data_IF_516375357208
#
_entry.id   IF_516375357208
#
_cell.length_a   1.000
_cell.length_b   1.000
_cell.length_c   1.000
_cell.angle_alpha   90.00
_cell.angle_beta   90.00
_cell.angle_gamma   90.00
#
_symmetry.space_group_name_H-M   'P 1'
#
loop_
_entity.id
_entity.type
_entity.pdbx_description
1 polymer ?
#
# COMPACT_ATOMS: atom_id res chain seq x y z
N UNK A 1 2.03 -6.54 -9.33
CA UNK A 1 2.30 -5.65 -8.56
C UNK A 1 1.78 -4.66 -8.85
N UNK A 2 1.34 -3.69 -7.87
CA UNK A 2 0.22 -2.40 -8.14
C UNK A 2 1.01 -1.41 -8.90
N UNK A 3 -0.09 -0.75 -9.65
CA UNK A 3 0.35 0.68 -10.43
C UNK A 3 0.55 1.75 -9.87
N UNK A 4 1.95 2.13 -9.71
CA UNK A 4 2.45 3.29 -9.32
C UNK A 4 1.83 4.88 -9.11
N UNK A 5 1.39 5.29 -8.20
CA UNK A 5 0.48 6.55 -8.34
C UNK A 5 0.22 7.76 -6.75
N UNK A 6 0.82 8.77 -7.24
CA UNK A 6 0.86 9.26 -6.03
C UNK A 6 -0.42 9.00 -4.53
N UNK A 7 -1.56 8.83 -4.51
CA UNK A 7 -2.64 8.95 -3.68
C UNK A 7 -2.00 7.36 -3.46
N UNK A 8 -2.09 6.11 -3.85
CA UNK A 8 -1.44 4.71 -3.47
C UNK A 8 -0.13 5.27 -2.58
N UNK A 9 0.75 5.86 -3.00
CA UNK A 9 1.82 5.82 -2.09
C UNK A 9 1.51 6.79 -1.03
N UNK A 10 0.90 7.76 -1.08
CA UNK A 10 0.47 8.50 0.21
C UNK A 10 -0.67 7.51 1.44
N UNK A 11 -1.39 6.62 0.50
CA UNK A 11 -2.02 6.06 1.41
C UNK A 11 -1.01 5.06 2.63
N UNK A 12 -0.26 4.18 1.44
CA UNK A 12 0.91 3.67 2.24
C UNK A 12 1.25 4.00 3.09
N UNK A 13 1.93 5.47 2.75
CA UNK A 13 3.05 6.08 3.99
C UNK A 13 2.24 6.68 5.03
N UNK A 14 0.91 6.95 4.92
CA UNK A 14 -0.33 7.62 6.08
C UNK A 14 -0.91 6.52 7.11
N UNK A 15 -0.96 5.08 6.30
CA UNK A 15 -1.11 3.95 6.98
C UNK A 15 0.11 3.65 8.17
N UNK A 16 1.37 3.56 7.10
CA UNK A 16 2.37 3.01 8.43
C UNK A 16 2.73 4.01 9.16
N UNK A 17 2.77 5.22 9.06
CA UNK A 17 2.67 6.80 9.86
C UNK A 17 1.72 6.54 11.15
N UNK A 18 0.72 6.39 10.60
CA UNK A 18 -0.50 5.83 11.79
C UNK A 18 -0.03 4.47 13.16
N UNK A 19 0.19 3.41 12.39
CA UNK A 19 0.25 2.28 12.70
C UNK A 19 1.70 2.16 14.09
N UNK A 20 2.47 3.35 13.62
CA UNK A 20 3.71 3.50 14.38
C UNK A 20 3.13 4.56 15.00
N UNK A 21 2.90 5.27 15.40
CA UNK A 21 2.17 6.30 16.54
C UNK A 21 0.81 5.32 16.64
N UNK A 22 0.88 4.39 16.50
CA UNK A 22 -0.22 3.80 18.01
C UNK A 22 -1.46 3.23 17.54
N UNK A 23 -2.14 3.69 16.16
CA UNK A 23 -3.05 3.03 15.62
C UNK A 23 -3.57 1.41 15.57
N UNK A 24 -4.64 1.44 15.91
CA UNK A 24 -5.31 0.18 16.40
C UNK A 24 -4.50 -1.51 15.39
N UNK A 25 -3.85 -2.29 16.01
CA UNK A 25 -3.30 -3.17 15.17
C UNK A 25 -4.16 -4.84 16.16
N UNK A 26 -4.72 -5.61 14.73
CA UNK A 26 -4.92 -7.10 15.36
C UNK A 26 -5.42 -7.60 13.94
N UNK A 27 -4.19 -8.39 13.51
CA UNK A 27 -4.28 -9.48 12.74
C UNK A 27 -5.43 -10.11 12.27
N UNK A 28 -6.27 -10.51 13.14
CA UNK A 28 -7.37 -11.41 12.80
C UNK A 28 -8.93 -10.53 13.12
N UNK A 29 -9.04 -9.08 12.61
CA UNK A 29 -9.66 -8.38 13.22
C UNK A 29 -9.65 -7.51 11.43
N UNK A 30 -10.60 -7.72 10.50
CA UNK A 30 -10.56 -7.48 9.85
C UNK A 30 -10.41 -5.83 9.04
N UNK A 31 -10.68 -5.03 9.87
CA UNK A 31 -10.84 -3.44 10.00
C UNK A 31 -9.44 -2.93 10.68
N UNK A 32 -8.40 -3.96 10.86
CA UNK A 32 -7.65 -3.28 12.03
C UNK A 32 -6.42 -4.09 12.06
N UNK A 33 -6.37 -5.54 10.40
CA UNK A 33 -4.99 -5.95 10.39
C UNK A 33 -4.34 -5.13 9.26
N UNK A 34 -3.44 -6.04 8.15
CA UNK A 34 -2.74 -4.84 7.14
C UNK A 34 -3.52 -4.54 6.30
N UNK A 35 -4.15 -4.94 5.68
CA UNK A 35 -5.17 -4.38 4.75
C UNK A 35 -5.98 -3.63 5.39
N UNK A 36 -6.89 -3.84 6.51
CA UNK A 36 -8.27 -3.45 7.51
C UNK A 36 -6.80 -2.06 7.44
N UNK A 37 -6.10 -2.01 7.81
CA UNK A 37 -5.33 -0.44 7.80
C UNK A 37 -5.55 0.16 6.82
N UNK A 38 -5.19 0.18 5.70
CA UNK A 38 -4.85 0.66 4.62
C UNK A 38 -5.92 0.98 3.71
N UNK A 39 -7.13 -0.23 4.07
CA UNK A 39 -8.52 -0.09 3.38
C UNK A 39 -9.20 1.41 4.28
N UNK A 40 -9.32 1.47 5.56
CA UNK A 40 -9.45 2.83 6.19
C UNK A 40 -9.39 4.33 5.76
N UNK A 41 -7.82 4.19 5.04
CA UNK A 41 -7.01 5.24 4.75
C UNK A 41 -7.86 5.79 3.11
N UNK A 42 -8.12 4.29 2.27
CA UNK A 42 -8.49 4.51 1.07
C UNK A 42 -9.94 4.91 1.08
N UNK A 43 -10.75 4.18 1.75
CA UNK A 43 -12.60 4.07 1.75
C UNK A 43 -12.89 5.19 2.58
N UNK A 44 -12.13 5.39 3.78
CA UNK A 44 -12.62 6.45 5.05
C UNK A 44 -13.34 5.98 5.81
N UNK A 45 -13.83 4.90 5.12
CA UNK A 45 -14.38 3.35 6.37
C UNK A 45 -13.94 3.28 7.50
N UNK A 46 -14.75 3.22 8.81
CA UNK A 46 -14.06 3.09 9.93
C UNK A 46 -13.51 1.41 10.38
N UNK A 47 -12.63 0.79 11.03
CA UNK A 47 -12.22 -0.13 11.23
C UNK A 47 -13.78 -1.40 11.51
N UNK A 48 -14.94 -0.44 12.09
CA UNK A 48 -15.99 -1.47 12.61
C UNK A 48 -16.64 -1.79 11.19
N UNK A 49 -17.27 -0.53 10.75
CA UNK A 49 -17.54 -0.49 8.83
C UNK A 49 -16.34 -2.03 8.29
N UNK A 50 -15.52 -1.89 8.01
CA UNK A 50 -14.64 -2.78 7.55
C UNK A 50 -15.03 -4.23 8.09
N UNK A 51 -14.59 -4.50 9.04
CA UNK A 51 -15.45 -5.18 9.69
C UNK A 51 -16.45 -5.99 9.45
N UNK A 52 -17.68 -5.42 9.93
CA UNK A 52 -19.01 -5.66 9.22
C UNK A 52 -18.85 -5.70 8.06
N UNK A 53 -18.26 -5.04 7.23
CA UNK A 53 -18.11 -5.74 5.59
C UNK A 53 -17.65 -7.26 5.44
N UNK A 54 -16.70 -7.40 5.80
CA UNK A 54 -16.06 -8.81 5.59
C UNK A 54 -17.08 -10.15 6.48
N UNK A 55 -17.38 -9.22 7.48
CA UNK A 55 -18.15 -10.76 8.15
C UNK A 55 -20.06 -11.10 8.05
N UNK A 56 -20.55 -9.80 6.92
CA UNK A 56 -21.72 -10.26 6.36
C UNK A 56 -21.88 -11.55 5.65
N UNK A 57 -21.05 -12.31 4.99
CA UNK A 57 -21.22 -12.68 4.18
C UNK A 57 -19.86 -14.40 3.75
N UNK A 58 -18.65 -13.99 4.31
CA UNK A 58 -17.27 -14.48 4.52
C UNK A 58 -16.81 -14.72 5.58
N UNK A 59 -16.04 -16.00 5.70
CA UNK A 59 -15.39 -15.95 7.06
C UNK A 59 -13.75 -16.00 6.21
N UNK A 60 -12.71 -15.81 7.41
CA UNK A 60 -11.29 -15.99 6.67
C UNK A 60 -10.83 -14.79 6.62
N UNK A 61 -9.38 -14.26 6.59
CA UNK A 61 -8.61 -13.44 6.19
C UNK A 61 -8.74 -12.94 4.65
N UNK A 62 -8.07 -11.51 4.80
CA UNK A 62 -8.21 -10.95 3.37
C UNK A 62 -7.60 -11.84 2.18
N UNK A 63 -6.66 -12.25 2.19
CA UNK A 63 -6.19 -13.43 0.92
C UNK A 63 -7.30 -14.03 0.44
N UNK A 64 -8.31 -14.86 1.36
CA UNK A 64 -9.62 -15.64 1.72
C UNK A 64 -10.59 -14.87 0.90
N UNK A 65 -11.04 -13.80 1.49
CA UNK A 65 -11.88 -12.81 0.80
C UNK A 65 -11.57 -12.42 -0.43
N UNK A 66 -10.40 -12.06 -0.71
CA UNK A 66 -10.13 -11.56 -2.09
C UNK A 66 -9.79 -13.12 -3.31
N UNK A 67 -9.67 -14.10 -2.65
CA UNK A 67 -9.60 -15.38 -3.41
C UNK A 67 -11.98 -15.37 -3.68
N UNK A 68 -12.20 -15.05 -3.43
CA UNK A 68 -13.70 -15.43 -3.32
C UNK A 68 -13.86 -13.79 -3.86
N UNK A 69 -13.25 -12.66 -4.09
CA UNK A 69 -13.98 -11.71 -4.91
C UNK A 69 -14.54 -11.94 -6.40
N UNK A 70 -15.81 -11.14 -6.36
CA UNK A 70 -16.20 -10.56 -7.55
C UNK A 70 -17.19 -9.58 -7.77
N UNK A 71 -16.38 -8.48 -8.95
CA UNK A 71 -16.63 -7.49 -9.26
C UNK A 71 -18.02 -6.91 -9.32
N UNK A 72 -18.80 -7.66 -9.41
CA UNK A 72 -20.38 -8.22 -9.76
C UNK A 72 -21.50 -8.13 -9.22
N UNK A 73 -20.91 -8.56 -7.83
CA UNK A 73 -21.76 -8.93 -6.72
C UNK A 73 -22.53 -8.22 -5.77
N UNK A 74 -21.98 -6.80 -6.04
CA UNK A 74 -22.71 -5.70 -5.11
C UNK A 74 -22.29 -5.90 -3.23
N UNK A 75 -21.75 -7.13 -3.19
CA UNK A 75 -21.32 -7.31 -2.11
C UNK A 75 -20.72 -6.33 -1.37
N UNK A 76 -20.75 -5.93 0.16
CA UNK A 76 -19.89 -4.37 0.38
C UNK A 76 -18.58 -4.62 0.79
N UNK A 77 -17.97 -6.20 0.94
CA UNK A 77 -16.48 -6.45 0.60
C UNK A 77 -16.24 -6.30 -0.43
N UNK A 78 -16.63 -6.94 -1.63
CA UNK A 78 -16.12 -6.90 -2.74
C UNK A 78 -15.96 -5.50 -3.50
N UNK A 79 -17.28 -4.33 -3.03
CA UNK A 79 -17.44 -3.15 -3.24
C UNK A 79 -16.05 -2.45 -2.50
N UNK A 80 -15.54 -2.74 -1.33
CA UNK A 80 -14.28 -3.03 -0.70
C UNK A 80 -13.08 -2.87 -1.11
N UNK A 81 -13.09 -4.06 -2.14
CA UNK A 81 -12.44 -4.50 -2.63
C UNK A 81 -11.55 -3.40 -4.50
N UNK A 82 -12.92 -3.28 -4.92
CA UNK A 82 -13.60 -2.85 -6.17
C UNK A 82 -12.94 -1.26 -5.85
N UNK A 83 -12.64 -0.55 -4.57
CA UNK A 83 -12.21 0.98 -4.30
C UNK A 83 -10.73 0.76 -4.18
N UNK A 84 -9.93 -0.21 -3.73
CA UNK A 84 -8.62 -0.60 -3.38
C UNK A 84 -8.51 -0.69 -4.91
N UNK A 85 -8.77 -1.69 -5.37
CA UNK A 85 -8.12 -2.18 -6.82
C UNK A 85 -8.05 -0.52 -7.80
N UNK A 86 -9.40 0.04 -7.51
CA UNK A 86 -9.34 1.30 -8.46
C UNK A 86 -8.31 2.55 -7.99
N UNK A 87 -7.67 2.61 -7.09
CA UNK A 87 -6.69 3.39 -6.89
C UNK A 87 -5.07 2.60 -7.20
N UNK A 88 -5.42 1.46 -8.05
CA UNK A 88 -4.19 0.78 -8.44
C UNK A 88 -3.47 -0.24 -7.82
N UNK A 89 -4.41 -1.08 -6.56
CA UNK A 89 -3.90 -2.24 -6.30
C UNK A 89 -4.53 -3.53 -7.04
N UNK A 90 -3.53 -4.46 -7.28
CA UNK A 90 -4.47 -5.91 -7.40
C UNK A 90 -4.68 -6.83 -6.32
N UNK A 91 -5.52 -8.25 -6.50
CA UNK A 91 -5.55 -8.88 -5.93
C UNK A 91 -4.58 -9.63 -4.93
N UNK A 92 -3.85 -9.73 -5.83
CA UNK A 92 -2.24 -10.45 -5.26
C UNK A 92 -1.91 -9.43 -4.35
N UNK A 93 -2.20 -7.97 -4.76
CA UNK A 93 -1.08 -6.80 -3.94
C UNK A 93 -2.20 -7.05 -2.17
N UNK A 94 -3.05 -7.33 -2.27
CA UNK A 94 -3.73 -7.27 -1.25
C UNK A 94 -3.76 -8.64 -0.36
N UNK A 95 -3.42 -9.93 -1.08
CA UNK A 95 -2.92 -11.00 -0.36
C UNK A 95 -1.78 -11.06 0.01
N UNK A 96 -0.75 -10.62 -1.09
CA UNK A 96 0.82 -10.28 -0.18
C UNK A 96 0.85 -9.36 1.11
N UNK A 97 0.06 -7.99 1.22
CA UNK A 97 -0.19 -7.16 1.99
C UNK A 97 -0.42 -8.11 2.86
N UNK A 98 -1.69 -8.71 2.97
CA UNK A 98 -2.47 -9.59 4.56
C UNK A 98 -1.09 -10.60 4.94
N UNK A 99 0.16 -10.92 4.26
CA UNK A 99 1.25 -12.01 4.46
C UNK A 99 2.67 -11.17 4.79
N UNK A 100 2.52 -9.99 4.21
CA UNK A 100 4.00 -9.39 4.15
C UNK A 100 4.75 -10.35 3.00
N UNK A 101 4.55 -10.59 2.16
CA UNK A 101 4.64 -11.88 0.86
C UNK A 101 5.62 -11.28 -0.01
N UNK A 102 5.28 -10.01 -0.19
CA UNK A 102 5.64 -9.70 -2.05
C UNK A 102 7.18 -10.18 -1.78
N UNK A 103 7.76 -10.61 -2.87
CA UNK A 103 9.17 -10.57 -3.48
C UNK A 103 10.27 -9.50 -3.51
N UNK A 104 9.74 -8.71 -4.77
CA UNK A 104 9.90 -7.33 -5.12
C UNK A 104 10.56 -6.25 -3.37
N UNK A 105 9.41 -6.56 -2.45
CA UNK A 105 9.76 -5.91 -1.51
C UNK A 105 10.24 -6.18 -0.35
N UNK A 106 10.77 -7.81 -0.32
CA UNK A 106 11.22 -8.36 0.56
C UNK A 106 12.87 -8.31 0.54
N UNK A 107 12.93 -8.07 -0.72
CA UNK A 107 14.21 -8.15 -2.04
C UNK A 107 15.04 -7.27 -1.01
N UNK A 108 14.28 -5.71 -0.79
CA UNK A 108 14.83 -4.56 -0.36
C UNK A 108 15.08 -4.28 0.67
N UNK A 109 14.29 -5.21 1.83
CA UNK A 109 14.86 -5.22 3.20
C UNK A 109 16.22 -5.70 3.69
N UNK A 110 16.84 -5.32 4.81
CA UNK A 110 17.91 -5.88 5.38
C UNK A 110 17.71 -7.45 5.31
N UNK A 111 18.89 -7.83 5.42
CA UNK A 111 18.58 -9.78 5.36
C UNK A 111 17.95 -10.28 6.73
N UNK A 112 18.17 -9.25 7.90
CA UNK A 112 17.72 -9.84 9.25
C UNK A 112 16.20 -9.62 8.97
N UNK A 113 15.56 -8.98 8.46
CA UNK A 113 13.94 -8.52 8.27
C UNK A 113 13.20 -8.91 6.47
N UNK A 114 14.11 -9.97 6.05
CA UNK A 114 13.42 -11.13 5.18
C UNK A 114 12.69 -11.73 5.24
N UNK A 115 12.09 -12.20 6.79
CA UNK A 115 11.10 -12.84 6.85
C UNK A 115 10.05 -12.34 8.10
N UNK A 116 9.54 -11.17 7.35
CA UNK A 116 8.41 -10.71 8.16
C UNK A 116 7.00 -11.55 8.98
N UNK A 117 6.77 -11.48 10.15
CA UNK A 117 5.72 -11.86 11.08
C UNK A 117 4.86 -10.98 10.61
N UNK A 118 3.40 -11.12 10.09
CA UNK A 118 2.53 -10.48 9.33
C UNK A 118 1.08 -9.86 10.68
N UNK A 119 1.90 -10.55 11.98
CA UNK A 119 0.65 -10.07 12.85
C UNK A 119 1.75 -9.70 14.10
N UNK A 120 3.32 -9.11 13.43
CA UNK A 120 3.91 -7.87 14.17
C UNK A 120 3.85 -6.54 13.48
N UNK A 121 2.95 -5.63 14.11
CA UNK A 121 2.66 -3.96 14.21
C UNK A 121 3.97 -3.43 13.10
N UNK A 122 5.40 -3.29 13.56
CA UNK A 122 6.35 -3.24 12.95
C UNK A 122 6.80 -3.27 11.95
N UNK A 123 6.76 -4.88 11.87
CA UNK A 123 6.55 -5.59 10.35
C UNK A 123 5.86 -4.79 9.06
N UNK A 124 4.64 -4.53 9.81
CA UNK A 124 3.80 -4.16 8.40
C UNK A 124 4.19 -2.47 8.57
N UNK A 125 4.51 -1.86 9.13
CA UNK A 125 5.16 -0.33 8.75
C UNK A 125 6.57 -0.68 8.37
N UNK A 126 7.21 -1.53 8.57
CA UNK A 126 8.53 -1.48 7.56
C UNK A 126 8.33 -1.89 6.21
N UNK A 127 6.62 -2.91 6.02
CA UNK A 127 6.97 -3.08 4.68
C UNK A 127 6.17 -2.01 3.94
N UNK A 128 5.01 -1.16 4.06
CA UNK A 128 4.56 -0.09 3.62
C UNK A 128 4.90 0.84 3.13
N UNK A 129 6.66 1.41 4.54
CA UNK A 129 6.90 2.45 4.12
C UNK A 129 8.24 1.78 2.91
N UNK A 130 8.49 0.01 2.59
CA UNK A 130 9.63 -0.48 1.50
C UNK A 130 8.62 -0.11 0.39
N UNK A 131 7.59 -0.52 0.08
CA UNK A 131 6.49 -0.47 -0.44
C UNK A 131 6.05 0.75 -1.21
N UNK A 132 5.94 1.43 -0.39
CA UNK A 132 5.97 3.43 -0.68
C UNK A 132 7.16 3.42 -1.35
N UNK A 133 8.22 3.47 -1.09
CA UNK A 133 9.83 3.62 -1.54
C UNK A 133 9.89 2.71 -3.22
N UNK A 134 9.44 1.69 -3.24
CA UNK A 134 9.34 0.96 -4.73
C UNK A 134 8.76 1.57 -5.51
N UNK A 135 7.36 1.97 -5.10
CA UNK A 135 6.02 2.45 -6.35
C UNK A 135 6.75 3.49 -6.35
N UNK A 136 7.35 4.85 -5.62
CA UNK A 136 8.07 5.97 -5.98
C UNK A 136 9.20 6.16 -6.72
N UNK A 137 10.00 5.28 -6.49
CA UNK A 137 11.17 5.01 -7.35
C UNK A 137 10.55 4.48 -8.97
N UNK A 138 10.10 3.89 -9.31
CA UNK A 138 9.11 3.40 -10.33
C UNK A 138 8.41 4.22 -10.81
N UNK A 139 7.58 5.53 -10.32
CA UNK A 139 7.09 6.75 -10.63
C UNK A 139 7.96 7.54 -11.12
N UNK A 140 9.10 7.87 -10.48
CA UNK A 140 10.05 8.38 -11.13
C UNK A 140 10.73 8.28 -12.25
N UNK A 141 10.78 7.06 -12.20
CA UNK A 141 11.22 6.46 -13.71
C UNK A 141 11.28 6.93 -15.26
N UNK A 142 9.96 6.78 -14.83
CA UNK A 142 9.01 7.33 -15.91
C UNK A 142 9.64 9.15 -16.09
N UNK A 143 9.41 9.69 -15.47
CA UNK A 143 9.59 11.30 -15.33
C UNK A 143 10.87 11.26 -16.22
N UNK A 144 11.01 12.06 -17.22
CA UNK A 144 11.95 12.75 -17.91
C UNK A 144 12.26 14.16 -17.83
N UNK A 145 13.20 14.56 -17.76
CA UNK A 145 13.69 16.17 -17.06
C UNK A 145 13.91 16.59 -18.71
N UNK A 146 13.57 17.76 -18.83
CA UNK A 146 14.47 18.39 -19.66
C UNK A 146 15.61 18.66 -19.62
N UNK A 147 16.53 18.54 -20.67
CA UNK A 147 18.32 19.33 -20.64
C UNK A 147 18.21 20.42 -20.74
N UNK A 148 18.63 21.37 -19.55
CA UNK A 148 18.63 22.45 -19.53
C UNK A 148 20.27 23.34 -19.73
N UNK A 149 20.08 23.75 -20.61
CA UNK A 149 21.50 24.59 -21.52
C UNK A 149 21.76 25.91 -20.16
N UNK A 150 23.16 25.20 -19.66
CA UNK A 150 23.44 26.75 -19.09
C UNK A 150 24.17 27.51 -19.78
N UNK A 151 23.36 28.73 -20.14
CA UNK A 151 24.12 29.70 -21.01
C UNK A 151 25.28 30.60 -20.10
N UNK A 152 26.81 30.08 -20.17
CA UNK A 152 27.63 30.59 -20.28
C UNK A 152 27.57 32.47 -20.13
N UNK A 153 27.69 32.74 -19.11
CA UNK A 153 27.63 34.35 -19.14
C UNK A 153 28.86 35.07 -19.65
N UNK A 154 29.11 35.44 -20.79
CA UNK A 154 30.87 35.90 -21.03
C UNK A 154 30.95 37.18 -20.56
N UNK A 155 32.00 36.92 -19.50
CA UNK A 155 32.56 38.08 -18.83
C UNK A 155 33.10 39.11 -19.89
N UNK A 156 32.55 40.47 -20.00
CA UNK A 156 32.74 41.39 -21.28
C UNK A 156 34.32 41.77 -20.73
N UNK A 157 35.68 41.44 -20.70
CA UNK A 157 36.56 41.66 -20.60
C UNK A 157 36.26 43.57 -21.31
N UNK A 158 36.63 44.44 -20.82
CA UNK A 158 36.50 46.25 -21.11
C UNK A 158 38.04 46.53 -20.58
N UNK A 159 38.54 46.81 -22.06
CA UNK A 159 39.38 47.21 -22.39
C UNK A 159 40.06 48.14 -20.95
#
# INVERSE_FOLDING_TARGET
MATPNLELIAALRKTAKKLEEGAPYQWGHMGSCNCGNLAQEISKLTKAEIHEYAMRNRQGDWSEQTDAYCPVSNQPMDLLITQMTEIGLTTTDLKNLEKLSDREILVRLPAEFRYLQHNKRDHVVMYMREWANLLEEQLLADISLPTFEVEQEVALQTV
#
